data_IF_783924570855
#
_entry.id   IF_783924570855
#
_cell.length_a   1.000
_cell.length_b   1.000
_cell.length_c   1.000
_cell.angle_alpha   90.00
_cell.angle_beta   90.00
_cell.angle_gamma   90.00
#
_symmetry.space_group_name_H-M   'P 1'
#
loop_
_entity.id
_entity.type
_entity.pdbx_description
1 polymer ?
#
# COMPACT_ATOMS: atom_id res chain seq x y z
N UNK A 1 -18.78 18.41 -8.45
CA UNK A 1 -18.46 16.46 -7.76
C UNK A 1 -17.35 16.25 -7.57
N UNK A 2 -17.22 15.52 -6.75
CA UNK A 2 -16.15 15.23 -6.40
C UNK A 2 -14.46 15.53 -6.53
N UNK A 3 -14.01 16.32 -5.12
CA UNK A 3 -12.99 16.52 -5.08
C UNK A 3 -12.34 15.40 -4.00
N UNK A 4 -12.79 14.61 -3.38
CA UNK A 4 -12.49 13.94 -2.76
C UNK A 4 -11.85 12.19 -3.38
N UNK A 5 -12.58 12.11 -4.72
CA UNK A 5 -11.61 11.06 -5.32
C UNK A 5 -10.75 10.94 -6.31
N UNK A 6 -10.16 12.47 -6.51
CA UNK A 6 -8.50 12.07 -6.64
C UNK A 6 -7.50 12.27 -6.05
N UNK A 7 -7.91 12.27 -4.67
CA UNK A 7 -7.46 12.23 -3.62
C UNK A 7 -6.68 11.10 -3.43
N UNK A 8 -7.84 10.09 -3.23
CA UNK A 8 -7.95 8.53 -2.93
C UNK A 8 -7.44 7.60 -3.73
N UNK A 9 -7.94 8.30 -4.75
CA UNK A 9 -7.23 7.11 -5.95
C UNK A 9 -5.32 7.68 -6.47
N UNK A 10 -5.05 8.92 -5.72
CA UNK A 10 -3.73 9.01 -5.69
C UNK A 10 -2.80 8.33 -5.12
N UNK A 11 -3.66 8.67 -3.60
CA UNK A 11 -2.88 7.33 -2.43
C UNK A 11 -3.10 6.10 -2.61
N UNK A 12 -3.93 5.57 -3.48
CA UNK A 12 -4.33 4.19 -3.53
C UNK A 12 -3.47 3.65 -4.83
N UNK A 13 -2.48 4.53 -6.01
CA UNK A 13 -1.75 4.19 -6.70
C UNK A 13 -0.34 3.72 -6.04
N UNK A 14 -0.28 4.91 -4.94
CA UNK A 14 1.00 4.41 -4.31
C UNK A 14 0.82 3.02 -3.39
N UNK A 15 -0.20 2.73 -2.75
CA UNK A 15 -0.50 1.45 -2.45
C UNK A 15 -0.19 0.20 -3.14
N UNK A 16 -0.78 0.38 -4.40
CA UNK A 16 -0.78 -0.52 -5.50
C UNK A 16 0.79 -0.77 -6.00
N UNK A 17 1.98 0.12 -6.18
CA UNK A 17 3.12 0.49 -5.81
C UNK A 17 3.52 -0.87 -5.30
N UNK A 18 3.05 -0.85 -3.64
CA UNK A 18 3.60 -1.87 -2.73
C UNK A 18 3.27 -2.91 -2.94
N UNK A 19 1.78 -3.07 -3.47
CA UNK A 19 1.46 -4.13 -3.88
C UNK A 19 2.17 -5.54 -5.06
N UNK A 20 2.63 -4.48 -6.18
CA UNK A 20 4.13 -5.05 -7.00
C UNK A 20 4.62 -5.59 -6.58
N UNK A 21 5.34 -4.86 -5.10
CA UNK A 21 6.80 -5.06 -4.66
C UNK A 21 6.23 -6.57 -3.95
N UNK A 22 5.28 -6.77 -3.72
CA UNK A 22 4.90 -7.60 -2.44
C UNK A 22 4.70 -8.89 -3.82
N UNK A 23 4.31 -8.83 -5.10
CA UNK A 23 4.43 -9.74 -5.94
C UNK A 23 5.66 -10.24 -6.25
N UNK A 24 6.64 -9.29 -6.65
CA UNK A 24 8.13 -9.54 -6.92
C UNK A 24 8.73 -10.18 -5.91
N UNK A 25 8.73 -10.25 -5.13
CA UNK A 25 8.88 -10.92 -3.65
C UNK A 25 8.28 -12.34 -3.21
N UNK A 26 6.99 -13.10 -4.65
CA UNK A 26 6.31 -13.77 -3.99
C UNK A 26 5.54 -14.03 -3.24
N UNK A 27 4.96 -12.93 -3.14
CA UNK A 27 4.39 -12.80 -1.50
C UNK A 27 2.65 -12.43 -2.18
N UNK A 28 1.83 -12.64 -0.78
CA UNK A 28 0.51 -12.16 -1.52
C UNK A 28 0.40 -10.82 -1.61
N UNK A 29 0.26 -9.90 -2.68
CA UNK A 29 0.04 -8.84 -3.46
C UNK A 29 -0.64 -7.69 -3.04
N UNK A 30 -0.67 -7.12 -1.58
CA UNK A 30 -1.62 -6.36 -0.75
C UNK A 30 -0.60 -5.23 -0.53
N UNK A 31 -0.72 -3.98 -0.81
CA UNK A 31 -0.23 -3.02 -0.37
C UNK A 31 -1.25 -1.92 0.36
N UNK A 32 -0.70 -1.08 1.60
CA UNK A 32 -1.05 -0.27 2.08
C UNK A 32 -0.17 1.45 2.18
N UNK A 33 -0.77 2.39 2.61
CA UNK A 33 -0.30 3.72 2.74
C UNK A 33 -1.06 4.48 4.25
N UNK A 34 -0.44 4.55 4.94
CA UNK A 34 -0.98 5.64 5.88
C UNK A 34 -0.88 7.28 5.68
N UNK A 35 -1.98 7.64 5.83
CA UNK A 35 -1.98 9.21 4.89
C UNK A 35 -2.49 10.20 6.66
N UNK A 36 -1.73 11.36 7.21
CA UNK A 36 -2.32 11.96 7.80
C UNK A 36 -1.47 13.74 7.23
N UNK A 37 -2.77 13.94 7.42
CA UNK A 37 -2.72 15.75 6.72
C UNK A 37 -2.49 16.09 5.33
N UNK A 38 -2.34 14.74 4.47
CA UNK A 38 -2.54 15.02 3.24
C UNK A 38 -1.23 14.38 2.81
N UNK A 39 -0.48 13.48 3.35
CA UNK A 39 1.35 13.61 3.23
C UNK A 39 1.03 12.09 3.75
N UNK A 40 1.88 11.00 3.03
CA UNK A 40 2.17 9.67 3.27
C UNK A 40 3.13 9.60 4.53
N UNK A 41 2.70 9.18 5.41
CA UNK A 41 3.66 8.63 6.80
C UNK A 41 3.93 7.75 6.86
N UNK A 42 3.42 6.37 6.36
CA UNK A 42 4.02 5.26 6.53
C UNK A 42 3.68 4.59 5.02
N UNK A 43 4.42 3.25 4.80
CA UNK A 43 4.06 2.64 3.67
C UNK A 43 4.42 0.83 4.03
N UNK A 44 3.85 -0.06 3.51
CA UNK A 44 4.13 -1.19 3.85
C UNK A 44 3.33 -2.27 2.40
N UNK A 45 3.65 -3.72 2.42
CA UNK A 45 3.40 -4.41 1.47
C UNK A 45 2.97 -6.12 2.47
N UNK A 46 2.16 -6.78 1.95
CA UNK A 46 3.02 -7.81 2.86
C UNK A 46 3.93 -8.88 2.39
N UNK A 47 4.38 -9.21 3.79
CA UNK A 47 5.70 -10.03 3.72
C UNK A 47 5.36 -11.10 4.72
N UNK A 48 4.52 -11.61 4.80
CA UNK A 48 4.00 -12.79 5.73
C UNK A 48 5.17 -13.93 5.47
N UNK A 49 5.14 -14.15 4.24
CA UNK A 49 6.36 -15.49 4.25
C UNK A 49 7.40 -15.13 4.38
N UNK A 50 8.06 -14.07 4.10
CA UNK A 50 9.64 -13.48 4.20
C UNK A 50 10.00 -13.08 5.62
N UNK A 51 9.16 -12.90 6.44
CA UNK A 51 9.44 -12.82 8.03
C UNK A 51 9.18 -13.90 8.62
N UNK A 52 8.33 -15.02 8.15
CA UNK A 52 7.48 -16.43 8.73
C UNK A 52 6.77 -15.60 9.90
N UNK A 53 6.26 -14.54 9.51
CA UNK A 53 5.12 -13.75 10.83
C UNK A 53 4.11 -13.81 10.06
N UNK A 54 3.09 -14.64 11.10
CA UNK A 54 1.23 -14.16 10.45
C UNK A 54 0.56 -13.39 10.43
N UNK A 55 1.12 -11.87 11.07
CA UNK A 55 0.53 -10.54 11.25
C UNK A 55 0.65 -9.71 10.26
#
# INVERSE_FOLDING_TARGET
MSILKNRDEHFMKIAINEAKIAFEEDEIPVGAVIVYENQVIARGHNQSKRLNDST
#
